data_IF_130999269201
#
_entry.id   IF_130999269201
#
_cell.length_a   1.000
_cell.length_b   1.000
_cell.length_c   1.000
_cell.angle_alpha   90.00
_cell.angle_beta   90.00
_cell.angle_gamma   90.00
#
_symmetry.space_group_name_H-M   'P 1'
#
loop_
_entity.id
_entity.type
_entity.pdbx_description
1 polymer ?
#
# COMPACT_ATOMS: atom_id res chain seq x y z
N UNK A 1 0.59 24.63 -4.78
CA UNK A 1 -0.43 24.31 -5.58
C UNK A 1 -0.63 22.94 -6.41
N UNK A 2 -0.95 21.95 -6.80
CA UNK A 2 -1.26 21.05 -7.78
C UNK A 2 -1.28 22.20 -9.21
N UNK A 3 0.34 21.66 -10.28
CA UNK A 3 0.02 21.88 -10.93
C UNK A 3 -0.89 20.79 -11.96
N UNK A 4 -1.13 21.63 -13.26
CA UNK A 4 -1.61 20.76 -13.74
C UNK A 4 -0.87 19.98 -14.68
N UNK A 5 0.44 20.21 -14.51
CA UNK A 5 1.88 19.07 -15.00
C UNK A 5 1.52 17.88 -14.55
N UNK A 6 1.75 18.04 -12.76
CA UNK A 6 1.69 17.06 -12.29
C UNK A 6 0.69 15.64 -12.36
N UNK A 7 -0.41 16.36 -12.84
CA UNK A 7 -1.98 15.33 -12.69
C UNK A 7 -1.38 14.58 -14.38
N UNK A 8 -0.96 15.74 -15.31
CA UNK A 8 -0.61 15.07 -16.60
C UNK A 8 0.42 14.00 -16.47
N UNK A 9 1.18 14.16 -15.30
CA UNK A 9 2.73 13.26 -15.17
C UNK A 9 1.97 12.04 -14.90
N UNK A 10 0.88 12.10 -14.15
CA UNK A 10 0.10 10.63 -13.62
C UNK A 10 -0.46 10.20 -14.13
N UNK A 11 -1.39 10.87 -15.39
CA UNK A 11 -1.63 10.21 -16.18
C UNK A 11 -0.93 9.22 -16.76
N UNK A 12 -0.18 10.25 -17.41
CA UNK A 12 0.70 9.37 -18.18
C UNK A 12 1.67 7.98 -17.63
N UNK A 13 1.96 8.13 -16.38
CA UNK A 13 2.11 7.01 -15.74
C UNK A 13 1.78 6.03 -15.37
N UNK A 14 0.18 5.99 -14.93
CA UNK A 14 -0.48 5.33 -15.12
C UNK A 14 -1.33 4.62 -16.68
N UNK A 15 -1.37 5.07 -17.87
CA UNK A 15 -1.21 4.49 -19.13
C UNK A 15 -0.19 3.77 -19.12
N UNK A 16 1.15 4.27 -19.08
CA UNK A 16 2.18 3.68 -19.21
C UNK A 16 2.29 2.26 -18.41
N UNK A 17 1.94 2.18 -17.31
CA UNK A 17 1.85 1.30 -16.55
C UNK A 17 0.79 -0.22 -16.93
N UNK A 18 -0.71 0.65 -17.43
CA UNK A 18 -1.43 -0.52 -18.05
C UNK A 18 -1.22 -1.36 -19.21
N UNK A 19 -0.69 -0.74 -20.45
CA UNK A 19 -0.80 -0.55 -21.83
C UNK A 19 -0.14 -1.84 -21.81
N UNK A 20 1.71 -2.48 -21.15
CA UNK A 20 2.22 -3.71 -20.96
C UNK A 20 1.03 -5.08 -20.65
N UNK A 21 0.58 -5.10 -19.66
CA UNK A 21 -0.13 -5.76 -19.41
C UNK A 21 -1.53 -5.77 -19.79
N UNK A 22 -1.78 -4.99 -20.73
CA UNK A 22 -3.22 -5.17 -21.78
C UNK A 22 -2.35 -5.96 -22.63
N UNK A 23 -1.72 -5.83 -23.26
CA UNK A 23 -0.99 -6.34 -24.40
C UNK A 23 -0.57 -7.91 -24.24
N UNK A 24 -0.45 -7.92 -23.14
CA UNK A 24 0.33 -9.48 -22.71
C UNK A 24 -0.50 -9.93 -22.45
N UNK A 25 -1.77 -9.78 -21.55
CA UNK A 25 -2.98 -10.46 -22.19
C UNK A 25 -3.93 -10.74 -23.29
N UNK A 26 -4.02 -9.79 -24.29
CA UNK A 26 -3.86 -9.77 -25.43
C UNK A 26 -3.44 -10.67 -26.41
N UNK A 27 -2.06 -10.62 -26.02
CA UNK A 27 -0.86 -11.68 -26.60
C UNK A 27 -1.65 -12.83 -26.14
N UNK A 28 -1.66 -13.51 -25.11
CA UNK A 28 -1.88 -14.53 -24.28
C UNK A 28 -3.52 -15.44 -25.09
N UNK A 29 -4.34 -14.27 -25.13
CA UNK A 29 -5.62 -14.90 -24.95
C UNK A 29 -6.05 -15.14 -27.20
N UNK A 30 -4.98 -13.95 -27.65
CA UNK A 30 -5.07 -14.28 -29.42
C UNK A 30 -4.20 -15.50 -29.54
N UNK A 31 -3.35 -15.72 -28.68
CA UNK A 31 -1.85 -16.97 -29.17
C UNK A 31 -2.30 -18.49 -28.70
N UNK A 32 -2.24 -18.52 -27.59
CA UNK A 32 -2.59 -19.19 -26.34
C UNK A 32 -3.67 -20.36 -26.04
N UNK A 33 -4.77 -18.68 -25.44
CA UNK A 33 -5.97 -19.24 -25.18
C UNK A 33 -7.35 -18.81 -25.90
N UNK A 34 -7.91 -20.19 -26.58
CA UNK A 34 -8.98 -20.02 -27.15
C UNK A 34 -10.01 -19.30 -26.47
N UNK A 35 -10.10 -17.83 -26.60
CA UNK A 35 -11.26 -17.15 -25.77
C UNK A 35 -12.27 -16.63 -25.99
N UNK A 36 -13.83 -16.71 -25.79
CA UNK A 36 -14.83 -16.21 -26.82
C UNK A 36 -14.83 -14.78 -26.66
N UNK A 37 -14.80 -14.09 -28.09
CA UNK A 37 -14.99 -12.55 -28.30
C UNK A 37 -15.84 -12.04 -27.66
N UNK A 38 -16.67 -12.34 -26.56
CA UNK A 38 -17.54 -11.65 -25.38
C UNK A 38 -16.67 -11.52 -24.24
N UNK A 39 -15.50 -12.39 -23.63
CA UNK A 39 -14.73 -11.93 -22.87
C UNK A 39 -13.56 -11.09 -23.57
N UNK A 40 -13.19 -10.87 -24.33
CA UNK A 40 -12.58 -10.15 -24.73
C UNK A 40 -12.35 -8.23 -25.18
N UNK A 41 -14.17 -8.54 -25.19
CA UNK A 41 -14.27 -7.25 -25.04
C UNK A 41 -15.12 -7.10 -23.78
N UNK A 42 -15.09 -7.59 -22.81
CA UNK A 42 -15.39 -7.59 -21.25
C UNK A 42 -13.88 -6.82 -20.63
N UNK A 43 -12.76 -7.68 -21.04
CA UNK A 43 -11.68 -7.28 -20.67
C UNK A 43 -11.45 -5.98 -21.20
N UNK A 44 -11.28 -5.25 -22.49
CA UNK A 44 -10.87 -4.26 -22.36
C UNK A 44 -11.88 -3.14 -22.26
N UNK A 45 -13.10 -3.37 -22.04
CA UNK A 45 -14.09 -2.25 -21.36
C UNK A 45 -13.57 -2.27 -20.07
N UNK A 46 -12.86 -3.59 -19.41
CA UNK A 46 -12.64 -3.43 -17.64
C UNK A 46 -11.77 -2.91 -17.90
N UNK A 47 -10.46 -2.99 -18.63
CA UNK A 47 -9.29 -2.54 -19.04
C UNK A 47 -9.21 -0.36 -18.81
N UNK A 48 -10.25 -0.36 -19.90
CA UNK A 48 -10.38 0.94 -20.08
C UNK A 48 -11.19 1.71 -18.18
N UNK A 49 -12.22 1.26 -17.83
CA UNK A 49 -12.77 1.34 -16.83
C UNK A 49 -11.76 1.22 -15.38
N UNK A 50 -10.49 0.24 -15.13
CA UNK A 50 -10.05 0.20 -14.16
C UNK A 50 -8.99 1.21 -14.80
N UNK A 51 -8.36 1.95 -16.00
CA UNK A 51 -7.19 2.88 -16.16
C UNK A 51 -8.19 4.40 -15.82
N UNK A 52 -9.03 4.22 -15.83
CA UNK A 52 -10.00 5.75 -15.66
C UNK A 52 -10.14 6.61 -14.26
N UNK A 53 -10.46 4.88 -13.43
CA UNK A 53 -10.60 4.82 -11.76
C UNK A 53 -9.32 4.69 -11.54
N UNK A 54 -8.07 4.47 -12.21
CA UNK A 54 -7.01 4.45 -11.00
C UNK A 54 -6.42 5.98 -11.24
N UNK A 55 -6.44 6.72 -12.20
CA UNK A 55 -6.22 8.32 -13.05
C UNK A 55 -7.22 9.01 -11.74
N UNK A 56 -8.63 8.89 -11.55
CA UNK A 56 -9.14 9.63 -11.03
C UNK A 56 -8.84 9.19 -9.31
N UNK A 57 -8.41 7.99 -8.90
CA UNK A 57 -7.99 7.69 -7.81
C UNK A 57 -6.85 8.22 -7.01
N UNK A 58 -5.93 8.67 -8.27
CA UNK A 58 -4.27 9.65 -7.75
C UNK A 58 -4.46 10.09 -7.66
N UNK A 59 -4.98 10.87 -8.68
CA UNK A 59 -5.47 12.74 -8.36
C UNK A 59 -6.13 13.08 -7.64
N UNK A 60 -7.04 12.33 -6.81
CA UNK A 60 -7.61 12.36 -5.62
C UNK A 60 -7.01 12.19 -4.58
N UNK A 61 -5.98 11.42 -3.98
CA UNK A 61 -4.85 11.09 -3.35
C UNK A 61 -3.82 12.25 -3.09
N UNK A 62 -3.30 12.92 -4.81
CA UNK A 62 -2.34 14.28 -4.98
C UNK A 62 -3.19 14.93 -4.46
N UNK A 63 -4.60 15.09 -4.40
CA UNK A 63 -5.35 17.00 -3.90
C UNK A 63 -5.57 16.66 -2.72
N UNK A 64 -5.93 15.66 -2.40
CA UNK A 64 -6.44 15.67 -0.99
C UNK A 64 -5.52 15.13 0.31
N UNK A 65 -4.76 14.00 -0.02
CA UNK A 65 -4.46 12.78 1.08
C UNK A 65 -3.21 13.45 1.12
N UNK A 66 -2.17 14.21 0.06
CA UNK A 66 -0.73 14.67 0.48
C UNK A 66 -0.86 16.29 1.44
N UNK A 67 -1.82 16.71 1.05
CA UNK A 67 -1.82 18.24 1.88
C UNK A 67 -2.32 17.61 3.41
N UNK A 68 -3.44 16.91 3.42
CA UNK A 68 -3.40 16.47 4.68
C UNK A 68 -2.27 16.08 5.26
N UNK A 69 -1.70 14.91 5.01
CA UNK A 69 -0.22 14.13 5.34
C UNK A 69 0.42 15.58 5.17
N UNK A 70 0.81 16.26 5.13
CA UNK A 70 2.11 17.91 5.09
C UNK A 70 1.26 18.30 6.54
N UNK A 71 -0.39 18.84 6.83
CA UNK A 71 -0.75 19.33 7.63
C UNK A 71 -0.42 18.37 9.20
N UNK A 72 -0.65 17.12 9.19
CA UNK A 72 -0.12 16.08 9.99
C UNK A 72 1.06 16.44 10.20
N UNK A 73 2.00 16.49 9.78
CA UNK A 73 3.47 16.26 9.82
C UNK A 73 3.84 17.56 10.48
N UNK A 74 3.13 18.95 9.83
CA UNK A 74 3.67 20.21 10.97
C UNK A 74 3.08 20.48 11.95
N UNK A 75 1.94 19.39 12.64
CA UNK A 75 1.15 19.50 13.93
C UNK A 75 2.32 18.49 14.76
N UNK A 76 2.61 17.26 14.14
CA UNK A 76 3.76 16.80 14.87
C UNK A 76 5.53 17.43 15.17
N UNK A 77 5.67 17.91 13.83
CA UNK A 77 7.15 18.89 13.82
C UNK A 77 7.26 19.94 15.19
N UNK A 78 5.87 20.31 15.12
CA UNK A 78 5.81 21.96 16.51
C UNK A 78 5.62 21.04 18.26
N UNK A 79 5.07 20.06 17.89
CA UNK A 79 4.92 19.44 19.54
C UNK A 79 6.31 18.76 20.00
N UNK A 80 6.28 19.45 21.25
CA UNK A 80 7.36 18.85 21.84
C UNK A 80 7.46 17.56 22.78
N UNK A 81 6.14 16.97 22.65
CA UNK A 81 5.73 15.76 23.97
C UNK A 81 6.13 14.71 22.64
N UNK A 82 7.21 14.11 23.23
CA UNK A 82 7.43 12.80 22.45
C UNK A 82 5.96 11.43 22.60
N UNK A 83 5.41 11.67 23.43
CA UNK A 83 4.38 10.44 23.64
C UNK A 83 3.19 11.34 23.02
N UNK A 84 3.01 12.08 22.27
CA UNK A 84 2.08 13.02 21.88
C UNK A 84 2.19 12.23 20.57
N UNK A 85 3.69 12.59 19.96
CA UNK A 85 4.31 12.05 18.78
C UNK A 85 3.72 10.51 18.36
N UNK A 86 4.26 10.16 18.93
CA UNK A 86 4.27 8.31 19.19
C UNK A 86 2.85 8.20 19.08
N UNK A 87 1.97 8.55 19.82
CA UNK A 87 0.47 8.22 19.52
C UNK A 87 0.20 8.78 18.42
N UNK A 88 0.61 10.06 17.68
CA UNK A 88 -0.17 10.28 16.51
C UNK A 88 0.29 9.95 15.53
N UNK A 89 1.28 9.32 15.36
CA UNK A 89 2.03 8.43 14.58
C UNK A 89 1.72 7.19 14.33
N UNK A 90 1.37 6.69 15.25
CA UNK A 90 0.56 5.40 15.95
C UNK A 90 -0.61 5.21 14.68
N UNK A 91 -1.33 5.92 15.32
CA UNK A 91 -2.71 6.24 14.90
C UNK A 91 -2.67 6.74 13.41
N UNK A 92 -2.17 7.53 12.93
CA UNK A 92 -1.93 7.95 11.45
C UNK A 92 -1.52 6.90 10.90
N UNK A 93 -1.17 6.11 11.25
CA UNK A 93 -0.38 5.07 10.47
C UNK A 93 -1.08 3.82 9.88
N UNK A 94 -1.73 3.59 11.56
CA UNK A 94 -3.25 2.67 11.55
C UNK A 94 -4.26 3.42 10.53
N UNK A 95 -4.53 3.88 10.75
CA UNK A 95 -5.63 4.72 9.98
C UNK A 95 -5.49 4.42 8.24
N UNK A 96 -4.52 5.26 8.02
CA UNK A 96 -3.99 5.09 6.61
C UNK A 96 -3.91 3.74 5.99
N UNK A 97 -3.07 2.82 6.95
CA UNK A 97 -3.30 1.23 6.04
C UNK A 97 -4.52 0.79 6.80
N UNK A 98 -5.25 1.01 7.15
CA UNK A 98 -6.63 -0.02 7.42
C UNK A 98 -7.43 0.69 5.79
N UNK A 99 -7.18 1.69 5.79
CA UNK A 99 -7.80 2.42 4.47
C UNK A 99 -7.15 1.91 3.19
N UNK A 100 -5.96 1.53 3.08
CA UNK A 100 -5.19 1.17 1.56
C UNK A 100 -6.07 0.29 1.04
N UNK A 101 -6.83 0.17 -0.42
CA UNK A 101 -7.30 -1.09 -0.96
C UNK A 101 -7.00 -2.24 -1.29
N UNK A 102 -5.48 -1.68 -1.78
CA UNK A 102 -4.67 -3.25 -1.91
C UNK A 102 -4.57 -4.46 -0.68
N UNK A 103 -4.10 -3.51 0.72
CA UNK A 103 -4.75 -4.43 1.72
C UNK A 103 -5.54 -5.01 2.24
N UNK A 104 -6.94 -4.13 1.79
CA UNK A 104 -8.56 -4.77 1.66
C UNK A 104 -8.41 -5.89 0.74
N UNK A 105 -7.74 -5.77 -0.81
CA UNK A 105 -8.01 -7.26 -1.43
C UNK A 105 -7.37 -7.98 -1.20
N UNK A 106 -5.83 -8.05 -0.97
CA UNK A 106 -4.76 -9.31 -0.12
C UNK A 106 -5.79 -10.54 0.97
N UNK A 107 -6.45 -9.26 2.14
CA UNK A 107 -7.33 -9.94 2.93
C UNK A 107 -7.83 -10.52 2.44
N UNK A 108 -9.28 -9.99 1.41
CA UNK A 108 -9.90 -10.96 1.19
C UNK A 108 -9.49 -12.58 0.43
N UNK A 109 -8.58 -11.80 -0.38
CA UNK A 109 -7.75 -12.98 -1.02
C UNK A 109 -7.19 -14.35 -0.51
N UNK A 110 -6.58 -13.66 0.77
CA UNK A 110 -6.00 -14.93 1.83
C UNK A 110 -7.48 -15.49 2.39
N UNK A 111 -8.59 -14.78 2.97
CA UNK A 111 -9.53 -15.17 3.52
C UNK A 111 -10.31 -16.51 2.67
N UNK A 112 -10.66 -15.96 1.57
CA UNK A 112 -10.85 -16.87 0.63
C UNK A 112 -10.27 -17.58 0.37
N UNK A 113 -9.07 -17.86 0.12
CA UNK A 113 -7.69 -18.87 -0.19
C UNK A 113 -7.46 -19.99 1.25
N UNK A 114 -7.91 -19.50 2.73
CA UNK A 114 -8.10 -20.41 3.79
C UNK A 114 -9.50 -20.54 3.87
N UNK A 115 -10.67 -20.55 3.27
CA UNK A 115 -11.97 -20.53 3.37
C UNK A 115 -12.30 -20.22 4.95
N UNK A 116 -11.67 -19.17 5.16
CA UNK A 116 -12.54 -17.92 6.24
C UNK A 116 -11.30 -18.28 7.99
N UNK A 117 -10.78 -19.36 7.70
CA UNK A 117 -9.89 -19.89 8.84
C UNK A 117 -8.89 -17.96 9.57
N UNK A 118 -8.33 -17.82 8.38
CA UNK A 118 -7.72 -16.19 8.52
C UNK A 118 -8.64 -15.41 7.86
N UNK A 119 -9.65 -14.33 8.77
CA UNK A 119 -10.97 -13.88 8.07
C UNK A 119 -10.02 -12.03 7.58
N UNK A 120 -10.32 -11.81 6.81
CA UNK A 120 -10.31 -10.69 6.16
C UNK A 120 -9.83 -8.83 7.11
N UNK A 121 -10.74 -9.26 8.08
CA UNK A 121 -10.46 -7.89 8.94
C UNK A 121 -9.59 -8.20 9.84
N UNK A 122 -9.21 -9.83 10.72
CA UNK A 122 -7.97 -10.09 10.89
C UNK A 122 -6.31 -9.87 10.76
N UNK A 123 -6.38 -10.10 9.04
CA UNK A 123 -4.57 -9.83 8.67
C UNK A 123 -5.51 -8.03 8.17
N UNK A 124 -6.36 -7.46 7.62
CA UNK A 124 -6.47 -5.56 8.03
C UNK A 124 -5.53 -5.55 9.94
N UNK A 125 -6.57 -5.81 10.07
CA UNK A 125 -5.90 -4.81 11.83
C UNK A 125 -4.73 -5.40 12.49
N UNK A 126 -4.44 -6.81 11.94
CA UNK A 126 -3.33 -7.36 12.38
C UNK A 126 -1.84 -6.64 11.65
N UNK A 127 -2.49 -6.24 10.42
CA UNK A 127 -1.08 -5.30 9.04
C UNK A 127 -1.22 -4.12 9.65
N UNK A 128 -2.09 -3.38 9.44
CA UNK A 128 -2.65 -1.93 10.17
C UNK A 128 -1.82 -1.22 11.43
N UNK A 129 -2.26 -2.51 12.56
CA UNK A 129 -1.62 -2.28 13.75
C UNK A 129 0.03 -2.23 13.80
N UNK A 130 0.49 -3.13 13.09
CA UNK A 130 2.21 -3.76 12.77
C UNK A 130 2.86 -2.35 11.94
N UNK A 131 1.92 -2.03 11.01
CA UNK A 131 2.77 -0.86 10.54
C UNK A 131 2.56 0.82 11.18
N UNK A 132 1.48 0.71 12.11
CA UNK A 132 1.29 2.09 13.48
C UNK A 132 2.33 1.80 14.02
N UNK A 133 2.76 0.96 14.66
CA UNK A 133 4.09 0.58 15.03
C UNK A 133 5.31 1.27 14.92
N UNK A 134 5.59 0.78 13.96
CA UNK A 134 6.66 0.79 12.80
C UNK A 134 7.25 2.24 12.64
N UNK A 135 5.76 3.40 12.21
CA UNK A 135 5.80 4.11 11.97
C UNK A 135 6.16 5.19 13.58
N UNK A 136 5.39 4.89 14.07
CA UNK A 136 5.92 5.07 15.63
C UNK A 136 7.32 4.94 16.36
N UNK A 137 7.84 4.21 15.93
CA UNK A 137 9.43 3.91 16.19
C UNK A 137 10.10 4.54 14.94
N UNK A 138 9.72 4.45 14.06
CA UNK A 138 10.56 5.20 13.17
C UNK A 138 10.36 6.54 13.17
N UNK A 139 9.26 7.32 14.13
CA UNK A 139 9.30 8.42 14.47
C UNK A 139 10.69 8.75 15.67
N UNK A 140 10.26 7.83 16.92
CA UNK A 140 11.14 8.01 17.71
C UNK A 140 12.46 7.75 17.52
N UNK A 141 12.76 6.76 16.70
CA UNK A 141 14.06 6.88 15.93
C UNK A 141 14.62 8.39 15.34
N UNK A 142 13.99 9.16 15.04
CA UNK A 142 14.17 10.14 14.15
C UNK A 142 14.25 11.15 15.29
N UNK A 143 13.63 11.61 16.52
CA UNK A 143 14.13 12.42 17.70
C UNK A 143 15.15 11.69 18.10
N UNK A 144 15.52 10.61 17.88
CA UNK A 144 16.58 10.04 18.49
C UNK A 144 17.94 10.36 17.73
N UNK A 145 17.78 10.66 16.81
CA UNK A 145 19.14 10.85 16.07
C UNK A 145 19.53 9.69 15.68
N UNK A 146 19.08 8.18 16.15
CA UNK A 146 19.71 7.08 15.72
C UNK A 146 19.70 6.73 14.14
N UNK A 147 20.50 6.67 13.62
CA UNK A 147 21.02 5.58 12.37
C UNK A 147 20.15 4.73 11.64
N UNK A 148 19.95 4.78 10.41
CA UNK A 148 18.65 3.79 9.63
C UNK A 148 19.05 2.37 9.68
N UNK A 149 20.43 2.21 9.57
CA UNK A 149 21.18 1.30 9.54
C UNK A 149 21.01 0.13 10.34
N UNK A 150 20.89 0.46 11.82
CA UNK A 150 20.79 0.29 12.81
C UNK A 150 19.12 -0.54 13.47
N UNK A 151 18.51 0.33 13.58
CA UNK A 151 17.05 0.73 12.88
C UNK A 151 16.72 -0.79 11.95
N UNK A 152 17.01 -1.02 11.01
CA UNK A 152 16.75 -2.20 9.63
C UNK A 152 16.99 -3.17 10.09
N UNK A 153 18.76 -3.54 10.39
CA UNK A 153 19.18 -4.21 11.20
C UNK A 153 18.50 -5.26 11.86
N UNK A 154 18.22 -4.28 13.12
CA UNK A 154 17.25 -5.08 13.97
C UNK A 154 16.16 -5.79 13.97
N UNK A 155 14.94 -5.16 12.62
CA UNK A 155 13.27 -5.20 12.64
C UNK A 155 14.00 -6.48 11.63
N UNK A 156 14.71 -6.41 11.12
CA UNK A 156 14.99 -7.47 9.50
C UNK A 156 15.53 -8.33 10.57
N UNK A 157 16.55 -8.59 11.31
CA UNK A 157 16.78 -9.34 12.09
C UNK A 157 15.92 -10.39 12.43
N UNK A 158 14.93 -9.65 13.32
CA UNK A 158 13.49 -10.37 14.25
C UNK A 158 12.66 -10.64 13.40
N UNK A 159 12.58 -10.43 11.99
CA UNK A 159 11.97 -10.88 10.50
C UNK A 159 12.32 -11.82 10.38
N UNK A 160 13.85 -12.55 10.11
CA UNK A 160 14.40 -13.48 10.07
C UNK A 160 14.67 -14.48 10.48
N UNK A 161 14.13 -14.45 12.30
CA UNK A 161 14.04 -15.38 13.14
C UNK A 161 12.75 -15.59 13.43
N UNK A 162 12.14 -15.05 12.92
CA UNK A 162 10.41 -15.48 13.27
C UNK A 162 10.42 -16.22 11.39
N UNK A 163 10.63 -15.99 10.56
CA UNK A 163 10.40 -17.19 9.38
C UNK A 163 11.12 -18.37 9.58
N UNK A 164 12.43 -18.50 10.52
CA UNK A 164 12.63 -19.48 11.08
C UNK A 164 11.53 -20.71 11.55
N UNK A 165 11.06 -19.86 12.52
CA UNK A 165 9.98 -20.79 13.21
C UNK A 165 8.13 -20.65 12.34
N UNK A 166 8.22 -19.97 11.04
CA UNK A 166 6.89 -19.69 10.94
C UNK A 166 6.87 -20.60 9.80
N UNK A 167 5.59 -21.04 8.94
CA UNK A 167 5.10 -21.40 7.65
C UNK A 167 5.31 -20.96 6.50
N UNK A 168 5.92 -21.36 5.79
CA UNK A 168 6.10 -20.92 4.00
C UNK A 168 4.92 -19.81 3.90
N UNK A 169 4.17 -20.48 3.92
CA UNK A 169 2.73 -19.17 3.51
C UNK A 169 2.41 -18.45 4.65
N UNK A 170 3.26 -18.72 5.86
CA UNK A 170 2.83 -17.58 6.84
C UNK A 170 3.48 -16.37 6.11
N UNK A 171 4.70 -16.88 5.83
CA UNK A 171 6.34 -16.03 5.38
C UNK A 171 5.60 -15.46 4.18
N UNK A 172 4.90 -16.28 2.92
CA UNK A 172 5.03 -15.59 1.95
C UNK A 172 3.87 -14.67 2.05
N UNK A 173 2.33 -14.76 2.83
CA UNK A 173 1.84 -13.57 3.04
C UNK A 173 2.36 -12.51 3.99
N UNK A 174 3.14 -12.70 4.79
CA UNK A 174 3.57 -11.32 5.41
C UNK A 174 4.34 -10.82 4.38
N UNK A 175 5.00 -11.02 3.41
CA UNK A 175 5.67 -10.20 1.88
C UNK A 175 5.36 -9.68 1.38
N UNK A 176 3.50 -10.48 0.64
CA UNK A 176 2.85 -10.02 -0.10
C UNK A 176 1.87 -8.68 0.99
N UNK A 177 1.81 -9.16 2.41
CA UNK A 177 1.08 -7.66 3.35
C UNK A 177 2.34 -6.76 2.98
N UNK A 178 3.67 -7.06 3.23
CA UNK A 178 4.30 -5.90 3.15
C UNK A 178 4.39 -4.76 1.93
N UNK A 179 4.30 -5.66 0.67
CA UNK A 179 4.26 -5.18 -0.66
C UNK A 179 2.49 -4.67 -0.64
N UNK A 180 1.46 -4.46 -0.43
CA UNK A 180 0.23 -4.11 -0.45
C UNK A 180 0.12 -3.20 0.74
N UNK A 181 0.95 -2.97 1.39
CA UNK A 181 0.82 -1.92 2.57
C UNK A 181 1.86 -0.34 2.11
N UNK A 182 2.51 -0.78 0.60
CA UNK A 182 3.08 0.37 0.74
C UNK A 182 2.63 0.63 -1.17
N UNK A 183 1.00 0.78 -0.79
CA UNK A 183 0.23 1.18 -1.84
C UNK A 183 -0.02 2.76 -1.77
N UNK A 184 -0.77 2.70 -2.99
CA UNK A 184 -0.92 4.05 -3.98
C UNK A 184 -1.64 5.42 -2.58
N UNK A 185 -2.22 5.00 -1.57
CA UNK A 185 -2.93 5.50 -0.31
C UNK A 185 -1.92 5.56 0.91
N UNK A 186 -1.33 4.88 0.61
CA UNK A 186 -0.53 4.66 2.67
C UNK A 186 0.75 5.88 2.19
N UNK A 187 1.25 5.26 0.87
CA UNK A 187 2.76 5.77 0.73
C UNK A 187 2.73 7.50 0.43
N UNK A 188 1.94 7.86 -0.08
CA UNK A 188 1.87 9.68 -0.79
C UNK A 188 1.80 10.39 0.46
N UNK A 189 0.62 9.65 1.36
CA UNK A 189 0.18 10.23 2.90
C UNK A 189 1.54 10.48 3.68
N UNK A 190 2.02 9.26 4.02
CA UNK A 190 2.88 9.32 5.01
C UNK A 190 4.45 9.96 4.09
N UNK A 191 4.79 10.03 3.42
CA UNK A 191 5.96 10.49 2.72
C UNK A 191 5.79 12.57 2.85
N UNK A 192 4.32 12.63 2.89
CA UNK A 192 4.48 13.90 3.04
C UNK A 192 4.25 14.98 4.37
#
# INVERSE_FOLDING_TARGET
GISMESLLEKTKEVVTSVIPIVLIVLFLVFFVIESPAHLIWQFLVGAVLVTLGLIIFLWGIDIAMVPIGEAFGKIIARSKSVRFILIVTFVIGFAVTIAEPDLLILGRQIANATHDVLPQSLIVWSVSAGVGILISLGSLRLLRGMPLRYFYLFFYSIIFILSLFSEEAAVTMGFDASGATTGAFTTPFILA
#
